data_IF_853210037382
#
_entry.id   IF_853210037382
#
_cell.length_a   1.000
_cell.length_b   1.000
_cell.length_c   1.000
_cell.angle_alpha   90.00
_cell.angle_beta   90.00
_cell.angle_gamma   90.00
#
_symmetry.space_group_name_H-M   'P 1'
#
loop_
_entity.id
_entity.type
_entity.pdbx_description
1 polymer ?
#
# COMPACT_ATOMS: atom_id res chain seq x y z
N UNK A 1 -23.70 48.71 -30.03
CA UNK A 1 -22.85 47.97 -30.50
C UNK A 1 -22.16 46.83 -29.94
N UNK A 2 -22.75 45.72 -30.78
CA UNK A 2 -21.87 44.52 -30.34
C UNK A 2 -20.76 44.36 -30.71
N UNK A 3 -19.48 44.08 -30.15
CA UNK A 3 -17.82 44.22 -30.80
C UNK A 3 -17.48 42.68 -30.93
N UNK A 4 -17.81 42.09 -32.44
CA UNK A 4 -17.31 41.19 -32.50
C UNK A 4 -15.83 40.32 -32.58
N UNK A 5 -15.81 39.34 -32.03
CA UNK A 5 -14.75 38.81 -31.77
C UNK A 5 -13.36 38.97 -33.33
N UNK A 6 -12.69 39.00 -32.94
CA UNK A 6 -11.67 38.76 -34.26
C UNK A 6 -10.79 37.72 -34.36
N UNK A 7 -10.39 37.48 -35.86
CA UNK A 7 -10.18 36.00 -35.90
C UNK A 7 -8.79 36.01 -35.28
N UNK A 8 -7.73 36.78 -35.03
CA UNK A 8 -6.60 37.00 -34.57
C UNK A 8 -6.50 36.72 -32.81
N UNK A 9 -7.54 37.24 -32.33
CA UNK A 9 -7.97 37.14 -30.79
C UNK A 9 -8.42 35.58 -30.50
N UNK A 10 -8.97 34.96 -31.36
CA UNK A 10 -9.79 33.45 -31.33
C UNK A 10 -8.00 32.84 -31.07
N UNK A 11 -7.30 33.18 -32.47
CA UNK A 11 -6.18 32.65 -32.28
C UNK A 11 -5.06 32.91 -31.21
N UNK A 12 -5.12 33.74 -30.61
CA UNK A 12 -4.15 34.01 -29.41
C UNK A 12 -5.09 33.09 -28.09
N UNK A 13 -6.58 33.44 -27.94
CA UNK A 13 -6.87 32.85 -26.95
C UNK A 13 -6.27 30.62 -26.99
N UNK A 14 -6.48 30.54 -28.13
CA UNK A 14 -6.09 29.00 -28.49
C UNK A 14 -5.13 28.36 -28.43
N UNK A 15 -4.07 29.95 -28.66
CA UNK A 15 -2.53 29.08 -28.38
C UNK A 15 -2.06 29.01 -26.94
N UNK A 16 -2.73 30.45 -26.04
CA UNK A 16 -2.67 30.49 -24.68
C UNK A 16 -3.09 29.29 -24.08
N UNK A 17 -4.58 28.43 -24.44
CA UNK A 17 -4.99 27.46 -24.14
C UNK A 17 -3.90 26.42 -24.21
N UNK A 18 -4.14 26.00 -25.23
CA UNK A 18 -2.60 24.81 -25.78
C UNK A 18 -1.38 24.92 -24.64
N UNK A 19 -1.17 25.99 -24.60
CA UNK A 19 -0.15 26.08 -23.83
C UNK A 19 -0.52 25.91 -22.38
N UNK A 20 -1.37 26.04 -21.73
CA UNK A 20 -1.79 26.01 -20.79
C UNK A 20 -1.69 24.78 -20.03
N UNK A 21 -2.91 23.89 -21.01
CA UNK A 21 -3.35 22.37 -21.31
C UNK A 21 -2.07 21.62 -20.94
N UNK A 22 -0.85 21.98 -21.88
CA UNK A 22 0.75 21.42 -22.07
C UNK A 22 1.08 21.20 -20.72
N UNK A 23 1.06 22.72 -19.88
CA UNK A 23 1.39 22.63 -18.82
C UNK A 23 1.00 22.03 -17.65
N UNK A 24 -0.47 22.03 -18.03
CA UNK A 24 -1.32 21.15 -16.18
C UNK A 24 -1.50 19.73 -16.32
N UNK A 25 -1.97 19.60 -17.52
CA UNK A 25 -1.98 18.10 -17.82
C UNK A 25 -1.04 17.06 -17.96
N UNK A 26 0.12 17.22 -17.49
CA UNK A 26 1.35 15.90 -17.25
C UNK A 26 1.34 15.92 -15.91
N UNK A 27 1.12 17.19 -14.80
CA UNK A 27 1.42 17.68 -13.62
C UNK A 27 0.03 16.42 -12.90
N UNK A 28 -1.21 16.52 -13.25
CA UNK A 28 -2.40 15.96 -12.88
C UNK A 28 -2.06 14.04 -12.74
N UNK A 29 -1.98 13.78 -14.58
CA UNK A 29 -1.11 12.79 -14.81
C UNK A 29 -0.19 12.01 -13.67
N UNK A 30 0.86 13.24 -13.24
CA UNK A 30 1.55 12.39 -12.13
C UNK A 30 1.65 12.34 -11.07
N UNK A 31 0.56 13.27 -10.74
CA UNK A 31 0.00 13.09 -8.67
C UNK A 31 -0.58 11.61 -8.72
N UNK A 32 -1.87 11.34 -9.78
CA UNK A 32 -2.28 10.19 -9.49
C UNK A 32 -1.65 9.06 -9.87
N UNK A 33 -0.51 9.03 -10.05
CA UNK A 33 0.43 7.66 -10.05
C UNK A 33 1.11 7.63 -8.55
N UNK A 34 1.69 8.75 -8.24
CA UNK A 34 2.29 9.17 -7.04
C UNK A 34 1.48 8.31 -5.46
N UNK A 35 0.00 9.01 -5.80
CA UNK A 35 -0.31 8.43 -4.94
C UNK A 35 -0.89 6.63 -4.92
N UNK A 36 -0.61 6.20 -6.20
CA UNK A 36 -0.84 4.88 -6.15
C UNK A 36 0.59 4.73 -5.45
N UNK A 37 1.33 5.07 -6.18
CA UNK A 37 2.55 4.12 -5.74
C UNK A 37 2.45 4.02 -3.86
N UNK A 38 2.69 5.44 -3.39
CA UNK A 38 2.03 6.01 -1.47
C UNK A 38 1.30 4.45 -1.10
N UNK A 39 -0.03 4.50 -1.92
CA UNK A 39 -1.17 3.57 -1.16
C UNK A 39 -0.25 1.89 -1.65
N UNK A 40 0.72 1.67 -2.37
CA UNK A 40 1.26 -0.10 -2.67
C UNK A 40 2.34 0.35 -1.62
N UNK A 41 3.18 1.56 -1.30
CA UNK A 41 4.40 1.05 -0.35
C UNK A 41 3.39 1.31 1.27
N UNK A 42 2.62 1.50 1.45
CA UNK A 42 1.68 1.56 2.73
C UNK A 42 0.93 0.30 2.62
N UNK A 43 0.46 -0.48 1.95
CA UNK A 43 -0.11 -1.74 1.96
C UNK A 43 1.37 -3.02 1.97
N UNK A 44 2.41 -2.85 1.23
CA UNK A 44 3.41 -3.10 1.84
C UNK A 44 4.22 -3.19 2.56
N UNK A 45 4.43 -2.62 3.78
CA UNK A 45 4.41 -2.03 5.16
C UNK A 45 3.59 -2.84 5.95
N UNK A 46 2.38 -2.65 5.60
CA UNK A 46 1.02 -3.22 6.34
C UNK A 46 1.15 -4.74 6.25
N UNK A 47 1.39 -5.37 5.24
CA UNK A 47 2.00 -7.08 5.22
C UNK A 47 3.31 -7.40 5.66
N UNK A 48 4.26 -6.02 5.84
CA UNK A 48 5.58 -6.53 6.74
C UNK A 48 5.32 -6.67 8.32
N UNK A 49 4.33 -5.53 8.78
CA UNK A 49 4.08 -5.49 9.87
C UNK A 49 3.03 -6.81 10.55
N UNK A 50 1.76 -7.50 9.70
CA UNK A 50 1.58 -8.29 9.60
C UNK A 50 2.42 -9.22 10.25
N UNK A 51 3.42 -9.90 8.85
CA UNK A 51 4.47 -10.92 8.78
C UNK A 51 5.44 -10.42 10.32
N UNK A 52 5.95 -9.21 11.02
CA UNK A 52 6.52 -9.57 12.02
C UNK A 52 5.83 -9.44 13.47
N UNK A 53 4.14 -9.08 13.50
CA UNK A 53 3.30 -9.97 14.98
C UNK A 53 3.18 -10.89 14.51
N UNK A 54 3.03 -11.67 13.45
CA UNK A 54 2.51 -13.17 13.51
C UNK A 54 3.68 -13.91 14.29
N UNK A 55 4.49 -13.24 13.35
CA UNK A 55 6.12 -14.20 13.84
C UNK A 55 6.41 -14.25 15.22
N UNK A 56 6.60 -12.91 15.68
CA UNK A 56 6.56 -12.51 16.98
C UNK A 56 5.75 -13.42 18.25
N UNK A 57 4.52 -14.28 17.76
CA UNK A 57 3.91 -14.56 18.54
C UNK A 57 2.90 -13.94 19.55
N UNK A 58 3.24 -12.87 19.94
CA UNK A 58 2.81 -12.07 21.36
C UNK A 58 1.42 -12.38 21.00
N UNK A 59 0.87 -12.31 19.86
CA UNK A 59 -0.88 -11.97 19.91
C UNK A 59 -1.35 -12.47 18.12
N UNK A 60 -2.55 -12.99 18.37
CA UNK A 60 -3.14 -13.17 17.05
C UNK A 60 -3.51 -12.20 16.50
N UNK A 61 -2.86 -11.84 15.15
CA UNK A 61 -3.42 -10.58 14.18
C UNK A 61 -4.16 -10.91 12.65
N UNK A 62 -4.44 -9.86 12.41
CA UNK A 62 -5.19 -10.62 10.89
C UNK A 62 -5.24 -8.84 10.09
N UNK A 63 -5.03 -9.21 8.82
CA UNK A 63 -5.22 -8.25 8.49
C UNK A 63 -6.91 -8.19 7.59
N UNK A 64 -7.56 -7.06 7.37
CA UNK A 64 -8.87 -6.52 7.30
C UNK A 64 -9.37 -5.83 6.65
N UNK A 65 -10.37 -6.38 5.26
CA UNK A 65 -11.22 -4.66 4.84
C UNK A 65 -11.92 -4.48 5.76
N UNK A 66 -12.28 -3.51 6.18
CA UNK A 66 -13.26 -2.85 6.91
C UNK A 66 -13.92 -2.20 5.86
N UNK A 67 -15.47 -2.98 5.64
CA UNK A 67 -16.56 -2.83 4.81
C UNK A 67 -17.24 -1.07 4.98
N UNK A 68 -17.27 -0.58 5.45
CA UNK A 68 -17.27 0.82 6.12
C UNK A 68 -16.65 2.07 5.74
N UNK A 69 -15.12 1.61 5.70
CA UNK A 69 -14.08 2.45 5.32
C UNK A 69 -13.70 2.25 3.98
N UNK A 70 -13.85 1.23 3.49
CA UNK A 70 -12.77 0.75 2.76
C UNK A 70 -11.66 0.61 2.48
N UNK A 71 -10.84 0.45 3.91
CA UNK A 71 -9.22 0.30 4.58
C UNK A 71 -9.24 -1.18 4.63
N UNK A 72 -8.02 -1.02 4.35
CA UNK A 72 -7.47 -2.17 4.94
C UNK A 72 -6.48 -1.86 6.06
N UNK A 73 -6.65 -2.25 7.43
CA UNK A 73 -6.52 -2.33 8.73
C UNK A 73 -5.70 -3.89 9.18
N UNK A 74 -4.59 -3.66 10.34
CA UNK A 74 -4.07 -4.82 10.57
C UNK A 74 -4.80 -4.29 11.85
N UNK A 75 -5.69 -5.82 12.29
CA UNK A 75 -5.95 -6.05 13.63
C UNK A 75 -5.45 -7.01 14.45
N UNK A 76 -5.47 -7.10 15.84
CA UNK A 76 -4.93 -7.72 17.01
C UNK A 76 -5.67 -8.03 18.20
N UNK A 77 -6.06 -9.84 18.39
CA UNK A 77 -6.68 -9.95 19.27
C UNK A 77 -6.43 -9.98 20.46
N UNK A 78 -6.85 -9.04 21.03
CA UNK A 78 -6.76 -8.44 22.80
C UNK A 78 -7.79 -9.05 23.77
N UNK A 79 -6.78 -9.43 24.51
CA UNK A 79 -7.58 -9.71 26.01
C UNK A 79 -7.61 -8.65 26.97
N UNK A 80 -8.82 -7.96 27.59
CA UNK A 80 -9.04 -6.94 28.65
C UNK A 80 -8.50 -7.53 29.79
N UNK A 81 -7.27 -7.01 30.32
CA UNK A 81 -6.46 -7.16 31.36
C UNK A 81 -7.00 -6.93 32.29
N UNK A 82 -7.80 -6.00 32.60
CA UNK A 82 -8.95 -6.33 33.95
C UNK A 82 -10.17 -6.87 33.51
N UNK A 83 -10.31 -7.44 32.75
CA UNK A 83 -11.57 -8.63 32.54
C UNK A 83 -11.32 -9.60 31.73
N UNK A 84 -10.02 -10.88 32.30
CA UNK A 84 -9.61 -11.44 31.84
C UNK A 84 -10.56 -13.07 31.24
N UNK A 85 -12.03 -13.09 32.32
CA UNK A 85 -12.83 -13.98 31.99
C UNK A 85 -13.51 -13.25 30.64
N UNK A 86 -13.57 -12.09 30.26
CA UNK A 86 -14.21 -11.84 29.09
C UNK A 86 -13.61 -12.51 27.77
N UNK A 87 -14.38 -13.17 26.63
CA UNK A 87 -13.70 -13.13 25.19
C UNK A 87 -12.63 -12.26 24.83
N UNK A 88 -11.48 -12.43 24.47
CA UNK A 88 -10.72 -11.64 23.45
C UNK A 88 -11.46 -11.08 22.09
N UNK A 89 -11.31 -9.78 22.12
CA UNK A 89 -12.33 -8.89 20.92
C UNK A 89 -10.28 -8.26 20.37
N UNK A 90 -11.59 -8.30 19.08
CA UNK A 90 -10.62 -7.99 17.74
C UNK A 90 -10.66 -5.87 18.25
N UNK A 91 -9.37 -5.87 17.86
CA UNK A 91 -8.90 -4.52 18.46
C UNK A 91 -8.08 -4.24 16.66
N UNK A 92 -8.61 -2.78 16.36
CA UNK A 92 -7.27 -2.30 15.28
C UNK A 92 -6.25 -2.06 16.16
N UNK A 93 -4.83 -2.25 15.48
CA UNK A 93 -3.55 -2.28 16.11
C UNK A 93 -3.50 -0.78 15.90
N UNK A 94 -3.32 0.08 17.11
CA UNK A 94 -2.75 1.49 17.12
C UNK A 94 -1.51 1.81 16.35
N UNK A 95 -0.64 1.03 15.86
CA UNK A 95 0.47 1.58 15.86
C UNK A 95 0.55 1.62 14.21
N UNK A 96 -0.15 1.02 13.76
CA UNK A 96 -0.22 0.83 12.05
C UNK A 96 -1.18 1.59 11.36
N UNK A 97 -1.33 2.62 10.76
CA UNK A 97 -2.38 3.07 10.22
C UNK A 97 -3.01 2.26 9.03
N UNK A 98 -4.36 2.33 8.80
CA UNK A 98 -4.99 2.16 8.13
C UNK A 98 -4.47 2.36 6.93
N UNK A 99 -4.57 1.00 5.87
CA UNK A 99 -4.49 1.67 4.33
C UNK A 99 -5.86 2.10 3.21
N UNK A 100 -6.22 3.28 3.07
CA UNK A 100 -7.50 3.45 2.00
C UNK A 100 -6.73 4.09 0.72
N UNK A 101 -7.36 2.91 0.11
CA UNK A 101 -7.50 3.37 -1.05
C UNK A 101 -7.83 4.89 -2.01
N UNK A 102 -6.70 5.48 -2.62
CA UNK A 102 -7.12 6.69 -3.33
C UNK A 102 -7.92 6.68 -4.03
N UNK A 103 -8.30 7.52 -4.86
CA UNK A 103 -9.63 8.00 -5.82
C UNK A 103 -8.72 7.02 -7.00
N UNK A 104 -9.23 6.28 -8.25
CA UNK A 104 -9.07 5.77 -9.12
C UNK A 104 -7.54 4.33 -8.79
N UNK A 105 -7.41 4.60 -7.70
CA UNK A 105 -6.60 3.31 -7.05
C UNK A 105 -7.33 2.45 -6.21
N UNK A 106 -7.98 0.80 -7.15
CA UNK A 106 -8.52 -0.41 -6.63
C UNK A 106 -7.30 -1.37 -6.07
N UNK A 107 -8.16 -2.00 -5.20
CA UNK A 107 -7.44 -3.50 -4.92
C UNK A 107 -8.49 -4.56 -5.45
N UNK A 108 -7.74 -4.76 -6.66
CA UNK A 108 -8.67 -5.58 -7.87
C UNK A 108 -8.90 -6.85 -7.39
N UNK A 109 -7.43 -7.71 -6.76
CA UNK A 109 -7.67 -9.01 -5.99
C UNK A 109 -7.02 -9.30 -5.13
N UNK A 110 -7.70 -9.92 -4.21
CA UNK A 110 -6.80 -10.49 -2.87
C UNK A 110 -6.93 -12.14 -2.89
N UNK A 111 -5.62 -12.77 -2.50
CA UNK A 111 -5.54 -14.11 -2.56
C UNK A 111 -5.44 -14.74 -0.60
N UNK A 112 -5.50 -15.43 -0.10
CA UNK A 112 -5.16 -16.41 0.94
C UNK A 112 -4.74 -17.65 0.47
N UNK A 113 -3.26 -17.83 0.88
CA UNK A 113 -3.11 -19.66 0.09
C UNK A 113 -3.33 -20.04 -1.32
N UNK A 114 -3.39 -19.21 -2.43
CA UNK A 114 -3.49 -19.15 -3.69
C UNK A 114 -5.37 -19.27 -3.84
N UNK A 115 -5.95 -18.76 -2.98
CA UNK A 115 -7.89 -19.03 -3.23
C UNK A 115 -8.21 -17.47 -2.88
N UNK A 116 -9.13 -17.14 -4.01
CA UNK A 116 -9.60 -15.88 -3.91
C UNK A 116 -10.31 -15.55 -2.97
N UNK A 117 -10.02 -14.48 -1.97
CA UNK A 117 -11.40 -14.01 -1.22
C UNK A 117 -12.01 -12.70 -1.70
N UNK A 118 -12.94 -13.08 -2.23
CA UNK A 118 -14.15 -12.10 -2.54
C UNK A 118 -14.97 -11.40 -1.90
N UNK A 119 -15.73 -10.40 -1.99
CA UNK A 119 -16.57 -9.51 -1.65
C UNK A 119 -16.33 -8.07 -0.79
N UNK A 120 -16.86 -7.28 -0.48
CA UNK A 120 -16.52 -6.40 0.15
C UNK A 120 -16.37 -6.34 1.97
N UNK A 121 -16.06 -7.85 2.25
CA UNK A 121 -15.44 -7.79 3.83
C UNK A 121 -14.30 -8.93 3.50
N UNK A 122 -13.63 -9.16 3.77
CA UNK A 122 -12.49 -10.35 4.29
C UNK A 122 -11.63 -10.25 5.20
N UNK A 123 -11.08 -11.01 5.50
CA UNK A 123 -10.11 -11.31 6.44
C UNK A 123 -9.43 -12.76 6.58
N UNK A 124 -7.72 -11.94 6.61
CA UNK A 124 -7.00 -12.98 6.74
C UNK A 124 -6.16 -12.94 8.01
N UNK A 125 -6.15 -14.32 8.76
CA UNK A 125 -6.24 -14.32 9.86
C UNK A 125 -4.53 -15.22 10.18
N UNK A 126 -3.35 -14.52 10.57
CA UNK A 126 -2.52 -15.30 11.30
C UNK A 126 -2.57 -16.23 12.09
N UNK A 127 -1.21 -17.19 12.11
CA UNK A 127 -1.61 -18.09 12.82
C UNK A 127 0.12 -18.56 14.11
N UNK A 128 -0.36 -18.09 15.03
CA UNK A 128 1.19 -17.58 15.55
C UNK A 128 1.54 -19.43 16.41
N UNK A 129 1.22 -20.37 16.06
CA UNK A 129 1.53 -21.25 16.39
C UNK A 129 1.58 -22.23 15.40
N UNK A 130 1.56 -21.83 14.39
CA UNK A 130 1.72 -22.63 12.84
C UNK A 130 1.99 -21.97 11.63
N UNK A 131 2.02 -22.26 10.34
CA UNK A 131 2.72 -21.34 9.22
C UNK A 131 1.54 -20.37 9.13
N UNK A 132 2.00 -19.11 8.74
CA UNK A 132 1.61 -17.83 8.36
C UNK A 132 0.85 -18.27 7.07
N UNK A 133 -0.40 -17.65 6.67
CA UNK A 133 -1.07 -17.81 5.25
C UNK A 133 0.02 -17.03 4.61
N UNK A 134 0.10 -17.55 2.78
CA UNK A 134 0.65 -16.86 2.20
C UNK A 134 -0.48 -15.53 1.47
N UNK A 135 -0.09 -14.65 1.31
CA UNK A 135 -0.98 -13.19 0.71
C UNK A 135 -0.49 -12.74 -0.15
N UNK A 136 -1.29 -12.90 -1.11
CA UNK A 136 -1.31 -12.08 -2.37
C UNK A 136 -2.70 -10.74 -2.25
N UNK A 137 -1.79 -9.53 -2.73
CA UNK A 137 -2.65 -8.57 -3.17
C UNK A 137 -2.47 -7.92 -4.58
N UNK A 138 -3.11 -7.63 -5.41
CA UNK A 138 -3.12 -6.82 -6.64
C UNK A 138 -3.84 -6.05 -7.15
N UNK A 139 -3.01 -4.26 -6.84
CA UNK A 139 -3.57 -3.37 -6.93
C UNK A 139 -3.38 -2.69 -8.55
N UNK A 140 -4.62 -2.27 -8.69
CA UNK A 140 -4.68 -1.71 -10.10
C UNK A 140 -5.19 0.05 -9.89
N UNK A 141 -4.05 0.98 -10.94
CA UNK A 141 -4.46 1.89 -10.78
C UNK A 141 -4.04 2.34 -12.53
N UNK A 142 -4.41 3.68 -12.82
CA UNK A 142 -4.16 4.45 -14.24
C UNK A 142 -2.99 4.04 -14.57
N UNK A 143 -2.51 2.97 -15.79
CA UNK A 143 -1.42 2.27 -16.33
C UNK A 143 -0.31 2.02 -15.23
N UNK A 144 -0.93 1.73 -14.29
CA UNK A 144 0.23 0.92 -12.79
C UNK A 144 -0.59 -0.35 -12.68
N UNK A 145 0.19 -1.39 -13.08
CA UNK A 145 -0.56 -2.93 -12.16
C UNK A 145 0.82 -3.23 -11.02
N UNK A 146 -0.04 -2.96 -9.95
CA UNK A 146 1.17 -3.72 -9.12
C UNK A 146 0.87 -4.94 -8.42
N UNK A 147 1.59 -6.10 -8.17
CA UNK A 147 1.03 -7.34 -7.55
C UNK A 147 2.24 -7.71 -5.77
N UNK A 148 1.33 -7.68 -4.88
CA UNK A 148 2.24 -7.93 -3.55
C UNK A 148 2.32 -8.99 -2.95
N UNK A 149 2.84 -9.86 -2.88
CA UNK A 149 3.03 -11.70 -2.43
C UNK A 149 3.77 -11.46 -1.09
N UNK A 150 2.87 -11.94 -0.08
CA UNK A 150 4.01 -12.30 0.97
C UNK A 150 3.80 -13.79 1.15
N UNK A 151 5.11 -14.36 0.88
CA UNK A 151 5.18 -16.36 1.61
C UNK A 151 5.18 -16.17 2.70
N UNK A 152 4.96 -17.62 3.47
CA UNK A 152 4.35 -17.91 4.55
C UNK A 152 5.66 -17.48 5.76
N UNK A 153 6.59 -17.44 4.96
CA UNK A 153 8.08 -17.45 5.77
C UNK A 153 8.78 -16.23 5.09
N UNK A 154 8.19 -15.17 4.95
CA UNK A 154 9.18 -14.14 4.30
C UNK A 154 8.75 -13.10 5.15
N UNK A 155 9.59 -11.96 5.89
CA UNK A 155 9.14 -10.69 6.50
C UNK A 155 8.80 -9.21 5.88
N UNK A 156 8.82 -9.80 4.42
CA UNK A 156 9.21 -8.63 3.52
C UNK A 156 8.21 -9.03 2.28
N UNK A 157 7.06 -8.71 1.58
CA UNK A 157 6.33 -9.13 0.23
C UNK A 157 7.32 -8.83 -0.80
N UNK A 158 6.96 -9.41 -1.40
CA UNK A 158 7.51 -9.43 -3.12
C UNK A 158 6.98 -8.56 -3.56
N UNK A 159 7.42 -7.32 -4.20
CA UNK A 159 6.49 -6.30 -5.35
C UNK A 159 6.91 -6.60 -6.75
N UNK A 160 6.06 -7.00 -7.41
CA UNK A 160 5.92 -6.78 -8.99
C UNK A 160 5.49 -5.84 -9.97
N UNK A 161 5.54 -4.67 -10.50
CA UNK A 161 5.15 -4.26 -11.08
C UNK A 161 5.40 -3.66 -12.45
N UNK A 162 3.94 -4.30 -12.90
CA UNK A 162 3.58 -3.58 -14.06
C UNK A 162 4.18 -5.72 -15.02
N UNK A 163 4.50 -6.42 -14.45
CA UNK A 163 5.42 -8.13 -14.79
C UNK A 163 6.77 -7.78 -14.18
N UNK A 164 7.57 -6.96 -13.60
CA UNK A 164 8.75 -6.69 -13.47
C UNK A 164 8.56 -6.49 -11.76
N UNK A 165 9.51 -7.70 -11.36
CA UNK A 165 9.78 -7.85 -9.68
C UNK A 165 10.73 -6.98 -9.28
N UNK A 166 10.21 -6.19 -8.53
CA UNK A 166 11.37 -5.14 -7.63
C UNK A 166 12.14 -6.17 -6.38
N UNK A 167 12.91 -6.51 -7.38
CA UNK A 167 13.46 -7.07 -5.57
C UNK A 167 14.54 -5.73 -5.26
N UNK A 168 14.14 -5.61 -3.85
CA UNK A 168 14.85 -5.09 -2.90
C UNK A 168 16.46 -5.62 -2.61
N UNK A 169 17.37 -5.34 -3.60
CA UNK A 169 18.44 -5.95 -3.63
C UNK A 169 18.92 -4.75 -2.04
N UNK A 170 18.99 -5.75 -1.07
CA UNK A 170 19.66 -5.60 0.37
C UNK A 170 21.30 -5.04 -0.12
N UNK A 171 21.70 -4.16 -0.41
CA UNK A 171 23.40 -3.51 -0.73
C UNK A 171 23.88 -4.08 0.62
N UNK A 172 24.47 -4.92 0.56
CA UNK A 172 25.12 -5.70 2.54
C UNK A 172 25.93 -3.96 2.62
N UNK A 173 25.52 -3.59 3.72
CA UNK A 173 26.79 -2.27 4.32
C UNK A 173 27.62 -2.52 5.14
N UNK A 174 28.86 -2.34 4.54
CA UNK A 174 30.46 -3.05 4.89
C UNK A 174 30.50 -2.16 5.95
N UNK A 175 30.40 -2.67 7.34
CA UNK A 175 30.42 -1.55 8.36
C UNK A 175 31.72 -1.44 8.66
N UNK A 176 32.44 -2.18 8.32
CA UNK A 176 34.16 -1.86 8.29
C UNK A 176 34.67 -1.20 7.38
N UNK A 177 33.83 -0.98 6.61
CA UNK A 177 34.21 0.47 5.58
C UNK A 177 33.39 1.59 5.97
N UNK A 178 32.41 1.48 6.33
CA UNK A 178 31.96 2.64 7.12
C UNK A 178 32.69 3.31 8.29
N UNK A 179 33.19 2.33 8.66
CA UNK A 179 33.91 2.99 9.79
C UNK A 179 35.21 3.64 9.85
N UNK A 180 35.70 3.14 8.18
CA UNK A 180 37.01 3.52 8.15
C UNK A 180 36.98 5.39 7.25
N UNK A 181 35.71 5.61 7.06
CA UNK A 181 35.60 7.49 7.11
C UNK A 181 35.66 8.38 7.97
N UNK A 182 35.74 8.17 9.32
CA UNK A 182 36.35 8.56 10.72
C UNK A 182 37.23 9.74 9.98
N UNK A 183 37.65 10.91 10.09
CA UNK A 183 38.57 11.86 10.15
C UNK A 183 39.26 11.56 11.43
N UNK A 184 40.84 11.35 11.86
CA UNK A 184 41.07 11.02 12.53
C UNK A 184 41.09 12.66 13.57
N UNK A 185 40.96 12.46 14.77
CA UNK A 185 40.59 13.71 15.51
C UNK A 185 41.71 14.75 15.35
#
# INVERSE_FOLDING_TARGET
MRRGFTLIELIVVSALLAIVAALVVPRLTGMARREADVAVERLSELLSMFAFRDGSGSATCAIWLDPDTGCVALWTLESDPLRPSEAPEWMPDRHVQPVCMPKGVELAEVRMDGRPLDGSEWRIVGSPSGERPEVFMRVIADGLETELLLPPNASVPMRTDNGVTRERVRVPIDLDQAGMDREPW
#
